data_IF_939240576324
#
_entry.id   IF_939240576324
#
_cell.length_a   1.000
_cell.length_b   1.000
_cell.length_c   1.000
_cell.angle_alpha   90.00
_cell.angle_beta   90.00
_cell.angle_gamma   90.00
#
_symmetry.space_group_name_H-M   'P 1'
#
loop_
_entity.id
_entity.type
_entity.pdbx_description
1 polymer ?
#
# COMPACT_ATOMS: atom_id res chain seq x y z
N UNK A 1 -30.77 -5.50 -1.74
CA UNK A 1 -29.98 -4.41 -0.30
C UNK A 1 -29.93 -3.21 -0.85
N UNK A 2 -30.67 -2.81 0.66
CA UNK A 2 -31.37 -1.50 0.63
C UNK A 2 -29.89 -0.24 0.39
N UNK A 3 -29.80 0.90 -0.20
CA UNK A 3 -28.74 1.94 -0.51
C UNK A 3 -28.27 2.50 0.59
N UNK A 4 -29.04 2.58 1.64
CA UNK A 4 -28.48 2.93 3.06
C UNK A 4 -27.65 2.13 3.71
N UNK A 5 -27.94 0.75 3.38
CA UNK A 5 -27.32 -0.59 3.84
C UNK A 5 -26.21 -0.90 3.56
N UNK A 6 -26.18 -0.94 2.01
CA UNK A 6 -24.45 -0.66 1.22
C UNK A 6 -23.61 0.47 2.02
N UNK A 7 -24.45 1.44 2.11
CA UNK A 7 -23.34 2.36 2.32
C UNK A 7 -22.85 2.31 4.06
N UNK A 8 -23.56 1.67 4.98
CA UNK A 8 -23.41 1.23 6.07
C UNK A 8 -22.77 0.33 6.55
N UNK A 9 -22.65 -0.72 5.14
CA UNK A 9 -21.88 -1.53 5.26
C UNK A 9 -19.78 -1.18 4.91
N UNK A 10 -20.37 -0.45 4.00
CA UNK A 10 -18.83 0.06 3.20
C UNK A 10 -18.42 0.86 4.20
N UNK A 11 -19.18 2.13 4.82
CA UNK A 11 -18.09 2.42 6.15
C UNK A 11 -17.68 1.37 7.68
N UNK A 12 -18.59 0.39 7.30
CA UNK A 12 -18.37 -0.36 8.60
C UNK A 12 -17.05 -0.98 8.11
N UNK A 13 -17.19 -1.65 6.77
CA UNK A 13 -15.57 -2.03 6.65
C UNK A 13 -14.48 -1.36 6.56
N UNK A 14 -14.57 0.26 6.61
CA UNK A 14 -13.41 1.06 6.73
C UNK A 14 -13.15 1.17 8.08
N UNK A 15 -14.37 1.43 9.17
CA UNK A 15 -14.49 1.85 10.21
C UNK A 15 -13.17 0.30 11.10
N UNK A 16 -14.00 -0.61 10.30
CA UNK A 16 -12.98 -2.38 10.63
C UNK A 16 -11.41 -2.12 9.90
N UNK A 17 -11.08 -1.51 9.11
CA UNK A 17 -9.68 -1.45 8.58
C UNK A 17 -9.07 -0.10 9.75
N UNK A 18 -9.52 0.57 9.60
CA UNK A 18 -9.09 1.85 10.94
C UNK A 18 -8.73 1.08 12.22
N UNK A 19 -9.56 0.23 12.63
CA UNK A 19 -9.41 -0.48 13.95
C UNK A 19 -8.67 -1.86 13.97
N UNK A 20 -7.86 -1.83 12.51
CA UNK A 20 -7.36 -3.05 12.58
C UNK A 20 -7.79 -4.32 13.43
N UNK A 21 -9.28 -4.49 13.07
CA UNK A 21 -9.42 -6.06 13.47
C UNK A 21 -9.39 -6.18 15.19
N UNK A 22 -9.22 -5.00 15.81
CA UNK A 22 -8.71 -5.29 16.89
C UNK A 22 -9.89 -4.62 18.41
N UNK A 23 -10.34 -5.28 19.09
CA UNK A 23 -11.19 -5.12 20.08
C UNK A 23 -11.82 -3.88 20.25
N UNK A 24 -12.84 -3.86 21.09
CA UNK A 24 -13.96 -2.78 21.62
C UNK A 24 -13.14 -1.71 22.47
N UNK A 25 -12.24 -1.59 22.82
CA UNK A 25 -10.68 -0.50 23.41
C UNK A 25 -10.58 0.03 22.02
N UNK A 26 -10.68 0.20 20.87
CA UNK A 26 -10.28 0.86 19.56
C UNK A 26 -11.23 2.32 19.58
N UNK A 27 -10.13 3.62 19.74
CA UNK A 27 -10.93 4.66 18.72
C UNK A 27 -10.45 5.29 17.68
N UNK A 28 -11.55 5.85 17.18
CA UNK A 28 -11.13 6.47 15.13
C UNK A 28 -11.85 7.35 15.21
N UNK A 29 -11.15 8.43 14.17
CA UNK A 29 -11.93 9.40 14.15
C UNK A 29 -12.35 9.18 12.75
N UNK A 30 -13.40 10.33 12.35
CA UNK A 30 -13.99 10.17 11.17
C UNK A 30 -13.36 10.70 9.96
N UNK A 31 -12.25 11.88 10.14
CA UNK A 31 -11.15 12.01 8.92
C UNK A 31 -10.78 10.21 8.67
N UNK A 32 -10.24 9.55 9.47
CA UNK A 32 -9.54 8.34 9.14
C UNK A 32 -10.34 7.18 8.37
N UNK A 33 -11.93 7.51 8.75
CA UNK A 33 -12.43 6.58 7.82
C UNK A 33 -12.60 6.93 6.47
N UNK A 34 -12.94 8.38 6.71
CA UNK A 34 -13.16 9.44 4.93
C UNK A 34 -12.09 9.01 4.56
N UNK A 35 -10.55 8.81 5.01
CA UNK A 35 -9.73 8.66 3.94
C UNK A 35 -9.45 7.27 3.57
N UNK A 36 -10.14 6.39 4.20
CA UNK A 36 -9.98 4.59 3.61
C UNK A 36 -11.01 4.20 2.55
N UNK A 37 -12.07 5.67 2.16
CA UNK A 37 -13.56 5.50 1.51
C UNK A 37 -13.01 6.71 0.55
N UNK A 38 -11.91 7.43 0.45
CA UNK A 38 -11.64 8.68 -0.09
C UNK A 38 -11.68 8.32 -1.83
N UNK A 39 -13.01 8.62 -2.23
CA UNK A 39 -12.74 8.05 -3.88
C UNK A 39 -14.10 7.28 -4.02
N UNK A 40 -14.75 6.78 -3.14
CA UNK A 40 -16.14 6.59 -3.05
C UNK A 40 -17.12 7.53 -2.23
N UNK A 41 -16.84 8.07 -1.34
CA UNK A 41 -18.01 9.07 -0.67
C UNK A 41 -16.65 9.93 0.23
N UNK A 42 -17.90 11.43 0.08
CA UNK A 42 -17.40 12.22 0.92
C UNK A 42 -17.47 12.46 2.72
N UNK A 43 -16.88 13.41 3.46
CA UNK A 43 -16.52 13.27 4.67
C UNK A 43 -18.26 13.68 5.23
N UNK A 44 -19.14 14.45 3.97
CA UNK A 44 -20.41 14.51 4.73
C UNK A 44 -21.36 13.33 4.77
N UNK A 45 -21.39 12.30 3.91
CA UNK A 45 -21.71 11.10 4.16
C UNK A 45 -21.61 10.18 4.81
N UNK A 46 -19.76 9.83 5.09
CA UNK A 46 -19.20 9.32 6.32
C UNK A 46 -19.83 10.01 7.89
N UNK A 47 -20.42 11.53 7.87
CA UNK A 47 -20.72 11.91 8.93
C UNK A 47 -22.01 11.27 9.26
N UNK A 48 -22.93 11.01 8.25
CA UNK A 48 -24.12 10.77 8.35
C UNK A 48 -24.32 9.36 8.97
N UNK A 49 -22.95 8.57 8.35
CA UNK A 49 -23.42 7.20 8.83
C UNK A 49 -22.85 6.71 9.73
N UNK A 50 -22.04 7.38 10.44
CA UNK A 50 -21.32 7.38 11.74
C UNK A 50 -22.57 7.84 12.52
N UNK A 51 -23.53 9.00 12.68
CA UNK A 51 -24.47 9.32 13.61
C UNK A 51 -25.36 7.87 13.46
N UNK A 52 -25.75 7.52 12.26
CA UNK A 52 -26.69 6.60 12.03
C UNK A 52 -26.32 5.23 13.12
N UNK A 53 -24.66 5.04 13.25
CA UNK A 53 -24.25 3.67 13.72
C UNK A 53 -24.36 4.09 14.89
N UNK A 54 -24.03 5.15 15.38
CA UNK A 54 -24.32 5.77 16.73
C UNK A 54 -25.54 5.37 17.51
N UNK A 55 -26.53 5.62 16.56
CA UNK A 55 -27.98 5.52 17.13
C UNK A 55 -28.54 4.57 17.04
N UNK A 56 -27.89 3.65 16.24
CA UNK A 56 -28.33 2.18 16.44
C UNK A 56 -27.53 1.24 17.49
N UNK A 57 -26.41 2.25 18.52
CA UNK A 57 -25.91 1.39 19.33
C UNK A 57 -24.84 0.75 19.15
N UNK A 58 -23.87 0.85 17.99
CA UNK A 58 -22.74 -0.06 17.58
C UNK A 58 -21.54 0.64 17.42
N UNK A 59 -21.53 2.31 17.64
CA UNK A 59 -20.22 3.22 17.98
C UNK A 59 -20.74 4.13 19.49
N UNK A 60 -19.56 4.81 20.08
CA UNK A 60 -19.81 5.66 21.02
C UNK A 60 -19.42 6.79 20.65
N UNK A 61 -19.65 8.27 20.42
CA UNK A 61 -18.33 9.45 20.37
C UNK A 61 -17.98 9.72 21.72
N UNK A 62 -17.09 10.12 21.86
CA UNK A 62 -16.42 10.79 23.21
C UNK A 62 -15.37 11.81 22.53
N UNK A 63 -14.92 13.01 23.25
CA UNK A 63 -14.60 14.32 22.61
C UNK A 63 -12.80 13.91 23.56
N UNK A 64 -11.93 13.89 22.54
CA UNK A 64 -10.49 13.50 23.38
C UNK A 64 -9.86 15.52 23.08
N UNK A 65 -9.03 16.11 23.26
CA UNK A 65 -8.26 17.14 22.97
C UNK A 65 -9.33 18.00 22.10
N UNK A 66 -10.53 17.86 22.14
CA UNK A 66 -11.13 18.89 20.99
C UNK A 66 -11.97 18.26 19.93
N UNK A 67 -11.26 16.95 19.97
CA UNK A 67 -11.94 16.16 18.24
C UNK A 67 -12.79 15.19 18.90
N UNK A 68 -13.35 14.92 18.28
CA UNK A 68 -14.78 14.12 18.40
C UNK A 68 -13.47 12.38 17.68
N UNK A 69 -14.20 11.34 18.75
CA UNK A 69 -13.16 10.30 18.30
C UNK A 69 -14.29 9.31 18.88
N UNK A 70 -14.82 8.04 18.13
CA UNK A 70 -15.67 7.15 18.14
C UNK A 70 -15.00 6.11 18.48
N UNK A 71 -15.69 4.91 20.03
CA UNK A 71 -14.86 4.05 19.99
C UNK A 71 -16.34 3.18 19.35
N UNK A 72 -15.94 1.42 19.46
CA UNK A 72 -16.51 0.67 18.93
C UNK A 72 -17.36 -0.03 20.13
N UNK A 73 -18.25 -0.88 19.87
CA UNK A 73 -19.82 -1.55 20.47
C UNK A 73 -19.11 -2.87 20.18
N UNK A 74 -19.88 -3.84 21.58
CA UNK A 74 -19.88 -5.30 20.86
C UNK A 74 -21.37 -5.52 19.66
N UNK A 75 -22.21 -4.43 19.75
CA UNK A 75 -23.07 -4.82 19.02
C UNK A 75 -22.36 -4.72 17.69
N UNK A 76 -21.92 -3.69 17.25
CA UNK A 76 -21.04 -3.24 16.14
C UNK A 76 -20.62 -4.58 15.22
N UNK A 77 -19.83 -5.04 16.22
CA UNK A 77 -19.19 -6.64 15.75
C UNK A 77 -20.42 -7.66 15.64
N UNK A 78 -21.12 -8.06 16.48
CA UNK A 78 -22.51 -8.63 15.98
C UNK A 78 -22.71 -8.20 14.85
N UNK A 79 -23.14 -6.98 14.60
CA UNK A 79 -23.94 -6.89 13.28
C UNK A 79 -23.54 -6.79 12.27
N UNK A 80 -22.32 -6.42 11.89
CA UNK A 80 -21.52 -6.16 10.61
C UNK A 80 -20.64 -7.12 11.00
N UNK A 81 -20.33 -8.19 12.18
CA UNK A 81 -19.39 -9.45 12.11
C UNK A 81 -17.76 -8.71 11.81
N UNK A 82 -17.05 -8.54 12.16
CA UNK A 82 -15.67 -7.73 12.30
C UNK A 82 -14.71 -9.13 11.79
N UNK A 83 -14.65 -10.06 12.42
CA UNK A 83 -14.19 -11.33 11.58
C UNK A 83 -14.34 -11.58 10.08
N UNK A 84 -15.32 -11.13 9.52
CA UNK A 84 -16.26 -11.50 8.24
C UNK A 84 -15.73 -9.96 7.63
N UNK A 85 -15.57 -8.83 7.65
CA UNK A 85 -15.62 -7.82 7.08
C UNK A 85 -14.04 -7.24 7.02
N UNK A 86 -13.25 -7.92 8.23
CA UNK A 86 -11.95 -7.97 7.76
C UNK A 86 -11.37 -9.08 6.58
N UNK A 87 -12.63 -9.44 6.39
CA UNK A 87 -11.99 -10.69 5.53
C UNK A 87 -12.64 -10.84 3.69
N UNK A 88 -12.48 -9.46 3.38
CA UNK A 88 -12.67 -9.10 1.83
C UNK A 88 -11.78 -8.30 1.32
N UNK A 89 -10.74 -8.26 2.01
CA UNK A 89 -9.36 -8.10 1.16
C UNK A 89 -8.39 -8.96 2.04
N UNK A 90 -7.37 -10.10 1.96
CA UNK A 90 -6.16 -10.01 2.20
C UNK A 90 -5.41 -10.01 3.15
N UNK A 91 -5.17 -10.22 4.28
CA UNK A 91 -3.71 -9.71 4.77
C UNK A 91 -3.54 -8.13 4.92
N UNK A 92 -3.98 -7.66 6.19
CA UNK A 92 -3.58 -6.46 6.93
C UNK A 92 -2.01 -6.42 6.79
N UNK A 93 -1.43 -6.04 5.79
CA UNK A 93 -0.22 -4.74 6.15
C UNK A 93 -0.56 -4.12 6.66
N UNK A 94 1.15 -4.12 7.59
CA UNK A 94 1.22 -2.56 8.19
C UNK A 94 1.57 -1.55 6.76
N UNK A 95 0.92 -0.59 6.55
CA UNK A 95 0.93 0.20 5.50
C UNK A 95 2.08 0.17 5.43
N UNK A 96 2.30 -0.02 3.92
CA UNK A 96 4.10 -0.34 2.82
C UNK A 96 4.65 0.73 3.45
N UNK A 97 4.01 1.94 3.41
CA UNK A 97 5.05 3.53 3.63
C UNK A 97 5.57 3.33 5.57
N UNK A 98 4.77 2.31 6.38
CA UNK A 98 6.02 2.27 7.72
C UNK A 98 6.00 0.85 7.73
N UNK A 99 6.25 0.06 6.65
CA UNK A 99 7.17 -1.30 6.88
C UNK A 99 8.49 -1.20 7.00
N UNK A 100 9.44 -1.26 7.49
CA UNK A 100 10.43 -1.84 7.38
C UNK A 100 10.94 -3.38 7.29
N UNK A 101 11.48 -3.78 6.00
CA UNK A 101 12.53 -5.04 5.73
C UNK A 101 13.61 -5.10 6.16
N UNK A 102 13.69 -5.93 6.86
CA UNK A 102 15.29 -6.76 7.25
C UNK A 102 15.56 -7.55 6.15
N UNK A 103 17.36 -7.23 5.39
CA UNK A 103 17.76 -7.70 4.13
C UNK A 103 18.36 -8.38 4.81
N UNK A 104 18.34 -9.66 4.67
CA UNK A 104 19.63 -10.52 4.29
C UNK A 104 20.13 -11.23 3.56
N UNK A 105 21.21 -10.58 2.89
CA UNK A 105 22.18 -10.46 2.37
C UNK A 105 22.16 -11.69 1.68
N UNK A 106 22.72 -13.07 2.45
CA UNK A 106 23.10 -14.06 2.77
C UNK A 106 21.84 -15.04 2.03
N UNK A 107 20.51 -14.53 1.62
CA UNK A 107 19.67 -15.17 1.38
C UNK A 107 18.85 -15.15 -0.13
N UNK A 108 18.88 -16.46 -0.84
CA UNK A 108 19.07 -16.52 -2.22
C UNK A 108 17.63 -15.30 -2.78
N UNK A 109 16.64 -15.17 -2.12
CA UNK A 109 15.59 -14.40 -2.85
C UNK A 109 16.17 -12.88 -2.35
N UNK A 110 17.07 -12.51 -1.86
CA UNK A 110 17.70 -10.95 -1.36
C UNK A 110 18.67 -11.03 -2.95
N UNK A 111 19.41 -12.15 -2.83
CA UNK A 111 20.47 -12.29 -4.35
C UNK A 111 19.84 -12.42 -5.41
N UNK A 112 18.78 -12.90 -5.91
CA UNK A 112 18.17 -13.14 -7.02
C UNK A 112 17.56 -12.22 -7.59
N UNK A 113 16.84 -11.08 -6.54
CA UNK A 113 16.31 -9.40 -6.88
C UNK A 113 17.33 -8.21 -7.16
N UNK A 114 18.79 -8.58 -6.44
CA UNK A 114 19.55 -7.65 -6.99
C UNK A 114 20.18 -8.15 -7.92
N UNK A 115 20.42 -9.41 -8.08
CA UNK A 115 20.96 -9.52 -9.43
C UNK A 115 19.95 -9.33 -10.61
N UNK A 116 18.69 -9.20 -10.55
CA UNK A 116 17.53 -9.00 -11.63
C UNK A 116 17.37 -7.10 -11.92
N UNK A 117 18.03 -6.62 -10.62
CA UNK A 117 17.47 -5.39 -10.49
C UNK A 117 19.33 -4.63 -11.12
N UNK A 118 20.12 -5.86 -10.73
CA UNK A 118 21.65 -5.15 -11.54
C UNK A 118 21.23 -4.82 -13.61
N UNK A 119 20.75 -6.53 -13.85
CA UNK A 119 20.67 -6.46 -15.21
C UNK A 119 19.52 -5.38 -15.61
N UNK A 120 18.82 -5.31 -15.07
CA UNK A 120 17.80 -3.61 -15.55
C UNK A 120 19.14 -3.26 -15.90
N UNK A 121 19.71 -2.56 -14.84
CA UNK A 121 20.67 -1.58 -15.07
C UNK A 121 21.47 -1.95 -16.33
N UNK A 122 22.30 -2.72 -16.61
CA UNK A 122 23.35 -3.11 -17.46
C UNK A 122 22.31 -3.22 -18.80
N UNK A 123 21.13 -3.52 -19.22
CA UNK A 123 20.48 -3.73 -20.16
C UNK A 123 19.92 -1.91 -20.29
N UNK A 124 19.18 -1.45 -19.11
CA UNK A 124 18.99 -0.03 -19.12
C UNK A 124 20.45 0.73 -19.64
N UNK A 125 21.05 0.48 -19.52
CA UNK A 125 22.29 1.73 -19.83
C UNK A 125 22.68 1.00 -21.40
N UNK A 126 22.84 -0.13 -21.83
CA UNK A 126 23.64 -0.52 -23.07
C UNK A 126 22.65 -0.16 -23.86
N UNK A 127 21.22 -0.05 -23.83
CA UNK A 127 20.16 -0.31 -25.09
C UNK A 127 20.53 1.73 -25.80
N UNK A 128 21.38 1.35 -26.67
CA UNK A 128 21.36 2.95 -27.09
C UNK A 128 20.18 3.39 -27.99
N UNK A 129 18.95 2.55 -28.41
CA UNK A 129 18.48 3.41 -29.03
C UNK A 129 17.05 3.89 -28.20
N UNK A 130 17.31 3.81 -26.66
CA UNK A 130 17.04 4.65 -25.86
C UNK A 130 17.71 6.11 -25.57
N UNK A 131 18.95 6.30 -26.21
CA UNK A 131 19.78 7.20 -26.28
C UNK A 131 19.28 8.56 -26.69
N UNK A 132 18.38 8.32 -28.07
CA UNK A 132 17.80 8.94 -28.83
C UNK A 132 16.52 9.14 -28.48
N UNK A 133 15.52 8.11 -27.55
CA UNK A 133 14.47 8.73 -27.30
C UNK A 133 13.91 8.70 -25.78
N UNK A 134 15.07 9.23 -24.92
CA UNK A 134 15.21 9.64 -23.82
C UNK A 134 16.20 10.99 -23.60
N UNK A 135 17.32 10.76 -24.02
CA UNK A 135 18.54 11.71 -23.99
C UNK A 135 18.51 11.65 -22.24
N UNK A 136 18.94 13.24 -21.94
CA UNK A 136 18.85 13.30 -20.45
C UNK A 136 18.20 12.23 -19.75
N UNK A 137 16.77 12.02 -19.90
CA UNK A 137 16.08 11.41 -18.66
C UNK A 137 16.90 10.15 -18.81
N UNK A 138 16.85 9.23 -19.73
CA UNK A 138 17.34 7.91 -19.34
C UNK A 138 18.35 8.14 -18.05
N UNK A 139 19.63 8.81 -17.84
CA UNK A 139 20.74 8.96 -17.21
C UNK A 139 19.60 9.34 -15.63
N UNK A 140 18.83 10.46 -15.54
CA UNK A 140 18.02 10.69 -14.65
C UNK A 140 17.59 9.25 -13.88
N UNK A 141 16.91 8.28 -14.58
CA UNK A 141 16.39 7.17 -14.68
C UNK A 141 17.45 5.70 -13.82
N UNK A 142 18.66 6.28 -14.73
CA UNK A 142 19.66 4.98 -14.26
C UNK A 142 19.95 5.87 -12.71
N UNK A 143 20.36 7.14 -12.18
CA UNK A 143 20.75 7.09 -11.33
C UNK A 143 19.80 7.11 -9.78
N UNK A 144 18.07 7.20 -10.42
CA UNK A 144 16.96 6.91 -9.18
C UNK A 144 17.26 4.98 -9.08
N UNK A 145 17.33 4.39 -10.26
CA UNK A 145 17.68 2.98 -9.90
C UNK A 145 18.58 2.43 -9.06
N UNK A 146 20.24 3.07 -9.62
CA UNK A 146 20.92 2.95 -8.70
C UNK A 146 21.34 3.79 -7.13
N UNK A 147 20.72 4.33 -7.14
CA UNK A 147 20.45 5.06 -5.47
C UNK A 147 19.54 3.80 -5.25
N UNK A 148 18.38 3.10 -5.69
CA UNK A 148 17.50 2.31 -4.94
C UNK A 148 18.50 0.81 -4.74
N UNK A 149 19.19 0.75 -5.83
CA UNK A 149 20.13 -0.36 -5.90
C UNK A 149 21.23 -0.35 -4.40
N UNK A 150 21.96 0.74 -4.26
CA UNK A 150 21.88 1.01 -3.18
C UNK A 150 21.64 1.12 -1.73
N UNK A 151 20.32 1.10 -1.77
CA UNK A 151 19.51 1.56 -0.87
C UNK A 151 19.31 -0.68 -0.28
N UNK A 152 19.44 -1.02 -1.31
CA UNK A 152 19.16 -2.55 -0.90
C UNK A 152 20.93 -2.85 -0.22
N UNK A 153 21.87 -2.45 -0.14
CA UNK A 153 22.81 -2.83 0.16
C UNK A 153 23.03 -2.36 2.02
N UNK A 154 21.73 -1.33 2.62
CA UNK A 154 21.44 -1.65 4.01
C UNK A 154 20.97 -2.70 4.29
N UNK A 155 21.04 -2.91 6.11
CA UNK A 155 20.75 -4.08 6.30
C UNK A 155 18.99 -4.12 6.68
N UNK A 156 18.80 -3.08 6.26
CA UNK A 156 17.38 -2.52 6.50
C UNK A 156 16.20 -1.44 5.10
N UNK A 157 15.38 -1.79 4.80
CA UNK A 157 14.89 -0.77 3.72
C UNK A 157 12.94 -0.40 4.21
N UNK A 158 12.31 0.27 4.04
CA UNK A 158 11.37 1.16 4.54
C UNK A 158 10.60 0.09 3.18
N UNK A 159 9.76 -0.20 2.96
CA UNK A 159 9.25 -0.75 1.82
C UNK A 159 8.68 0.30 1.02
N UNK A 160 7.92 1.58 1.29
CA UNK A 160 8.22 3.45 0.71
C UNK A 160 9.53 3.26 -0.20
N UNK A 161 10.62 3.12 0.24
CA UNK A 161 11.80 3.80 -0.03
C UNK A 161 12.00 2.84 -1.35
N UNK A 162 11.44 1.32 -1.51
CA UNK A 162 11.77 0.45 -1.76
C UNK A 162 10.73 0.29 -3.35
N UNK A 163 9.63 0.89 -2.74
CA UNK A 163 8.57 1.32 -3.76
C UNK A 163 8.56 2.41 -4.77
N UNK A 164 9.60 3.72 -4.06
CA UNK A 164 9.17 4.70 -4.47
C UNK A 164 10.35 4.82 -5.13
N UNK A 165 11.61 4.44 -4.97
CA UNK A 165 12.69 4.44 -5.61
C UNK A 165 13.11 3.51 -6.98
N UNK A 166 12.53 2.50 -6.29
CA UNK A 166 12.82 0.86 -7.14
C UNK A 166 11.85 0.57 -8.21
N UNK A 167 10.70 0.26 -7.13
CA UNK A 167 8.95 -0.41 -8.12
C UNK A 167 8.54 0.60 -8.98
N UNK A 168 8.48 2.09 -8.67
CA UNK A 168 7.79 2.87 -9.78
C UNK A 168 8.25 3.07 -10.65
N UNK A 169 10.36 2.96 -10.88
CA UNK A 169 11.17 3.60 -11.48
C UNK A 169 10.63 1.95 -12.84
N UNK A 170 10.82 0.81 -12.06
CA UNK A 170 11.17 -0.52 -12.92
C UNK A 170 9.51 0.13 -13.64
N UNK A 171 8.04 0.24 -13.16
CA UNK A 171 7.23 0.07 -13.58
C UNK A 171 6.89 0.70 -15.02
N UNK A 172 7.38 1.72 -14.46
CA UNK A 172 7.34 2.88 -15.50
C UNK A 172 8.03 2.58 -17.36
N UNK A 173 9.25 1.88 -16.45
CA UNK A 173 10.50 1.14 -17.48
C UNK A 173 9.60 -0.16 -18.49
N UNK A 174 9.00 -0.75 -17.99
CA UNK A 174 8.10 -1.84 -18.45
C UNK A 174 6.92 -1.55 -19.08
N UNK A 175 6.39 -0.52 -18.59
CA UNK A 175 5.41 0.27 -19.46
C UNK A 175 5.63 0.89 -20.68
N UNK A 176 6.97 1.85 -20.41
CA UNK A 176 6.92 2.76 -21.26
C UNK A 176 7.60 1.80 -22.67
N UNK A 177 8.51 0.43 -21.95
CA UNK A 177 8.93 0.07 -23.20
C UNK A 177 8.02 -1.34 -24.09
N UNK A 178 7.86 -0.91 -25.00
CA UNK A 178 6.66 -1.87 -25.77
C UNK A 178 7.22 -3.41 -25.89
N UNK A 179 8.31 -3.83 -26.08
CA UNK A 179 9.09 -4.58 -26.41
C UNK A 179 10.83 -4.82 -26.45
N UNK A 180 11.52 -5.79 -25.42
CA UNK A 180 12.71 -5.59 -25.41
C UNK A 180 13.34 -5.98 -24.51
N UNK A 181 14.88 -6.43 -24.28
CA UNK A 181 15.34 -7.34 -22.91
C UNK A 181 15.07 -6.53 -21.96
N UNK A 182 15.34 -5.20 -22.02
CA UNK A 182 15.01 -4.09 -20.78
C UNK A 182 13.57 -4.55 -20.57
N UNK A 183 12.76 -4.80 -20.64
CA UNK A 183 10.88 -4.73 -20.56
C UNK A 183 11.13 -6.00 -19.68
N UNK A 184 11.76 -7.43 -20.58
CA UNK A 184 11.97 -8.56 -19.81
C UNK A 184 12.43 -8.82 -18.30
N UNK A 185 13.96 -7.76 -18.44
CA UNK A 185 14.24 -7.52 -16.81
C UNK A 185 13.44 -6.63 -15.86
N UNK A 186 12.97 -5.69 -16.43
CA UNK A 186 12.18 -4.71 -15.51
C UNK A 186 11.17 -5.36 -14.90
N UNK A 187 10.12 -6.48 -15.57
CA UNK A 187 9.39 -7.35 -14.82
C UNK A 187 9.78 -8.53 -14.27
N UNK A 188 11.29 -8.81 -14.43
CA UNK A 188 11.26 -10.01 -13.47
C UNK A 188 11.98 -9.12 -12.32
N UNK A 189 12.83 -8.12 -12.32
CA UNK A 189 12.76 -7.39 -10.87
C UNK A 189 11.66 -6.96 -9.87
N UNK A 190 10.54 -6.10 -11.01
CA UNK A 190 9.45 -6.11 -10.52
C UNK A 190 8.57 -7.13 -9.30
N UNK A 191 8.78 -8.42 -9.95
CA UNK A 191 8.60 -9.47 -9.43
C UNK A 191 9.30 -9.62 -8.27
N UNK A 192 10.69 -10.04 -8.01
CA UNK A 192 11.60 -10.29 -7.33
C UNK A 192 11.65 -9.52 -6.06
N UNK A 193 11.75 -8.33 -6.13
CA UNK A 193 11.66 -7.11 -5.51
C UNK A 193 10.31 -6.76 -4.17
N UNK A 194 9.33 -7.28 -5.36
CA UNK A 194 7.92 -7.03 -4.26
C UNK A 194 7.75 -8.26 -3.54
N UNK A 195 8.51 -9.60 -3.81
CA UNK A 195 8.49 -10.47 -3.17
C UNK A 195 9.66 -10.13 -1.87
N UNK A 196 10.81 -9.87 -1.83
CA UNK A 196 11.77 -9.59 -1.03
C UNK A 196 11.25 -8.32 -0.07
N UNK A 197 10.43 -7.62 -0.87
CA UNK A 197 9.82 -6.27 0.31
C UNK A 197 8.23 -6.76 0.68
N UNK A 198 7.82 -8.05 0.12
CA UNK A 198 6.69 -8.63 1.01
C UNK A 198 5.53 -7.87 0.40
N UNK A 199 5.62 -7.29 -1.02
CA UNK A 199 4.03 -6.37 -1.59
C UNK A 199 3.63 -7.33 -1.92
N UNK A 200 3.94 -8.82 -2.32
CA UNK A 200 2.66 -9.84 -2.80
C UNK A 200 3.38 -9.54 -4.17
N UNK A 201 3.57 -11.14 -4.78
CA UNK A 201 4.02 -11.74 -6.46
C UNK A 201 2.16 -11.56 -7.55
#
# INVERSE_FOLDING_TARGET
MDPLEKLKLEVAKAVAAVCNGKDDSVHFAEIEVANKISGTFGRPVVSVVLAELRDEGCISAFTINGRTVYGLKPEFIKKYGLHLLANDSTQAAVPASDRIVTLNHNQSDYQQAVEALDRVLEEFRNDHRLDNELGPQKEAHLKVLEGGRKALEDKEISVEDGQDWIIKSLKWIGEKFADGAVKVAALKAIELLSKLLGLGS
#
